data_IF_763091396672
#
_entry.id   IF_763091396672
#
_cell.length_a   1.000
_cell.length_b   1.000
_cell.length_c   1.000
_cell.angle_alpha   90.00
_cell.angle_beta   90.00
_cell.angle_gamma   90.00
#
_symmetry.space_group_name_H-M   'P 1'
#
loop_
_entity.id
_entity.type
_entity.pdbx_description
1 polymer ?
2 non-polymer ?
3 non-polymer ?
4 non-polymer ?
5 non-polymer ?
6 non-polymer ?
7 water ?
#
# COMPACT_ATOMS: atom_id res chain seq x y z
N UNK A 1 -12.96 -10.15 7.45
CA UNK A 1 -12.59 -8.71 7.32
C UNK A 1 -12.03 -8.43 5.94
N UNK A 2 -12.18 -7.17 5.47
CA UNK A 2 -11.63 -6.78 4.18
C UNK A 2 -10.96 -5.42 4.31
N UNK A 3 -9.93 -5.25 3.51
CA UNK A 3 -9.31 -3.96 3.34
C UNK A 3 -9.96 -3.25 2.21
N UNK A 4 -10.46 -2.08 2.45
CA UNK A 4 -11.02 -1.26 1.39
C UNK A 4 -9.97 -0.19 1.03
N UNK A 5 -9.47 -0.23 -0.20
CA UNK A 5 -8.43 0.73 -0.62
C UNK A 5 -9.07 1.60 -1.69
N UNK A 6 -9.25 2.89 -1.41
CA UNK A 6 -9.91 3.79 -2.36
C UNK A 6 -8.89 4.87 -2.78
N UNK A 7 -8.87 5.17 -4.06
CA UNK A 7 -8.02 6.26 -4.54
C UNK A 7 -8.99 7.35 -4.94
N UNK A 8 -8.91 8.49 -4.32
CA UNK A 8 -9.90 9.56 -4.50
C UNK A 8 -9.23 10.91 -4.75
N UNK A 9 -9.99 11.86 -5.24
CA UNK A 9 -9.44 13.22 -5.49
C UNK A 9 -9.12 13.84 -4.14
N UNK A 10 -8.06 14.63 -4.05
CA UNK A 10 -7.75 15.31 -2.81
C UNK A 10 -8.86 16.28 -2.37
N UNK A 11 -9.48 16.93 -3.36
CA UNK A 11 -10.56 17.86 -3.02
C UNK A 11 -11.78 17.16 -2.43
N UNK A 12 -11.95 15.85 -2.72
CA UNK A 12 -13.12 15.14 -2.21
C UNK A 12 -12.80 14.41 -0.91
N UNK A 13 -11.52 14.18 -0.63
CA UNK A 13 -11.17 13.39 0.52
C UNK A 13 -11.80 13.89 1.86
N UNK A 14 -11.80 15.21 2.15
CA UNK A 14 -12.41 15.61 3.41
C UNK A 14 -13.89 15.24 3.51
N UNK A 15 -14.60 15.24 2.39
CA UNK A 15 -16.01 14.75 2.38
C UNK A 15 -16.08 13.25 2.63
N UNK A 16 -15.15 12.49 2.08
CA UNK A 16 -15.13 11.05 2.32
C UNK A 16 -14.89 10.77 3.82
N UNK A 17 -13.89 11.44 4.41
CA UNK A 17 -13.55 11.27 5.82
C UNK A 17 -14.79 11.58 6.69
N UNK A 18 -15.46 12.71 6.40
CA UNK A 18 -16.62 13.12 7.20
C UNK A 18 -17.76 12.08 7.03
N UNK A 19 -17.97 11.56 5.80
CA UNK A 19 -19.08 10.60 5.57
C UNK A 19 -18.81 9.33 6.38
N UNK A 20 -17.53 8.86 6.39
CA UNK A 20 -17.19 7.67 7.16
C UNK A 20 -17.38 7.92 8.64
N UNK A 21 -16.88 9.05 9.10
CA UNK A 21 -16.96 9.35 10.55
C UNK A 21 -18.39 9.45 11.05
N UNK A 22 -19.25 10.03 10.21
CA UNK A 22 -20.67 10.19 10.60
C UNK A 22 -21.32 8.84 10.87
N UNK A 23 -20.84 7.78 10.20
CA UNK A 23 -21.35 6.43 10.40
C UNK A 23 -20.51 5.59 11.35
N UNK A 24 -19.57 6.24 12.07
CA UNK A 24 -18.77 5.56 13.12
C UNK A 24 -17.57 4.76 12.62
N UNK A 25 -17.21 4.95 11.34
CA UNK A 25 -15.97 4.33 10.81
C UNK A 25 -14.84 5.32 11.06
N UNK A 26 -14.17 5.17 12.18
CA UNK A 26 -13.15 6.13 12.61
C UNK A 26 -11.78 5.69 12.21
N UNK A 27 -11.50 4.42 12.18
CA UNK A 27 -10.07 4.02 11.92
C UNK A 27 -9.78 4.07 10.41
N UNK A 28 -8.71 4.70 10.06
CA UNK A 28 -8.39 4.80 8.62
C UNK A 28 -6.98 5.25 8.47
N UNK A 29 -6.36 4.82 7.37
CA UNK A 29 -4.93 5.18 7.10
C UNK A 29 -4.94 5.80 5.71
N UNK A 30 -4.23 6.95 5.61
CA UNK A 30 -4.25 7.76 4.39
C UNK A 30 -2.85 8.02 3.91
N UNK A 31 -2.66 7.94 2.60
CA UNK A 31 -1.35 8.15 1.98
C UNK A 31 -1.48 9.09 0.82
N UNK A 32 -0.54 10.02 0.66
CA UNK A 32 -0.51 10.84 -0.55
C UNK A 32 0.14 10.02 -1.66
N UNK A 33 -0.53 9.91 -2.79
CA UNK A 33 -0.01 9.09 -3.92
C UNK A 33 -0.13 9.90 -5.18
N UNK A 34 0.37 9.34 -6.27
CA UNK A 34 0.14 9.92 -7.59
C UNK A 34 -0.45 8.92 -8.52
N UNK A 35 -1.22 9.30 -9.52
CA UNK A 35 -1.76 8.25 -10.35
C UNK A 35 -2.12 8.79 -11.73
N UNK A 36 -2.37 7.89 -12.65
CA UNK A 36 -3.11 8.25 -13.88
C UNK A 36 -4.17 7.19 -14.12
N UNK A 37 -5.12 7.51 -15.02
CA UNK A 37 -6.12 6.55 -15.44
C UNK A 37 -6.03 6.48 -16.96
N UNK A 38 -7.20 6.13 -17.54
CA UNK A 38 -7.26 6.01 -18.99
C UNK A 38 -7.23 7.39 -19.66
N UNK A 39 -7.71 8.44 -18.99
CA UNK A 39 -7.78 9.77 -19.66
C UNK A 39 -6.38 10.22 -20.13
N UNK A 40 -6.23 10.60 -21.39
CA UNK A 40 -4.92 10.97 -21.91
C UNK A 40 -4.40 9.93 -22.91
N UNK A 41 -4.81 8.67 -22.73
CA UNK A 41 -4.33 7.60 -23.64
C UNK A 41 -2.82 7.44 -23.50
N UNK A 42 -2.11 7.20 -24.61
CA UNK A 42 -0.66 6.91 -24.52
C UNK A 42 0.15 8.21 -24.34
N UNK A 43 -0.35 9.33 -24.80
CA UNK A 43 0.40 10.59 -24.59
C UNK A 43 -0.44 11.81 -24.95
N UNK A 44 0.06 12.97 -24.59
CA UNK A 44 -0.63 14.21 -24.85
C UNK A 44 0.38 15.09 -25.62
N UNK A 45 -0.05 16.31 -25.97
CA UNK A 45 0.73 17.22 -26.86
C UNK A 45 0.87 18.66 -26.31
N UNK A 46 -0.26 19.40 -26.25
CA UNK A 46 -0.27 20.84 -25.95
C UNK A 46 0.80 21.50 -26.85
N UNK A 47 1.19 22.75 -26.59
CA UNK A 47 2.25 23.38 -27.42
C UNK A 47 3.59 22.59 -27.34
N UNK A 48 3.60 21.37 -27.89
CA UNK A 48 4.79 20.51 -27.94
C UNK A 48 5.13 20.03 -29.36
N UNK A 49 6.07 19.10 -29.52
CA UNK A 49 6.59 18.25 -28.45
C UNK A 49 5.44 17.54 -27.69
N UNK A 50 5.36 16.23 -27.85
CA UNK A 50 4.35 15.48 -27.14
C UNK A 50 4.97 15.14 -25.76
N UNK A 51 4.09 14.93 -24.76
CA UNK A 51 4.52 14.79 -23.39
C UNK A 51 3.85 13.52 -22.88
N UNK A 52 4.41 12.86 -21.87
CA UNK A 52 3.70 11.72 -21.28
C UNK A 52 2.43 12.22 -20.53
N UNK A 53 1.46 11.36 -20.27
CA UNK A 53 0.38 11.63 -19.31
C UNK A 53 0.92 11.73 -17.89
N UNK A 54 0.64 12.85 -17.24
CA UNK A 54 1.21 13.16 -15.93
C UNK A 54 0.60 12.29 -14.89
N UNK A 55 1.44 11.76 -13.97
CA UNK A 55 0.90 11.22 -12.74
C UNK A 55 0.59 12.37 -11.76
N UNK A 56 -0.67 12.48 -11.37
CA UNK A 56 -1.08 13.65 -10.59
C UNK A 56 -1.47 13.22 -9.21
N UNK A 57 -1.41 14.14 -8.24
CA UNK A 57 -1.68 13.76 -6.83
C UNK A 57 -3.11 13.26 -6.63
N UNK A 58 -3.20 12.25 -5.80
CA UNK A 58 -4.48 11.72 -5.34
C UNK A 58 -4.37 11.33 -3.86
N UNK A 59 -5.45 10.93 -3.19
CA UNK A 59 -5.32 10.45 -1.83
C UNK A 59 -5.76 9.03 -1.79
N UNK A 60 -4.92 8.20 -1.17
CA UNK A 60 -5.24 6.78 -0.97
C UNK A 60 -5.75 6.60 0.45
N UNK A 61 -6.98 6.08 0.54
CA UNK A 61 -7.60 5.72 1.81
C UNK A 61 -7.56 4.22 1.95
N UNK A 62 -7.10 3.73 3.09
CA UNK A 62 -7.22 2.30 3.41
C UNK A 62 -8.03 2.19 4.71
N UNK A 63 -9.11 1.42 4.66
CA UNK A 63 -9.94 1.23 5.81
C UNK A 63 -10.21 -0.27 5.91
N UNK A 64 -9.89 -0.91 7.02
CA UNK A 64 -10.18 -2.34 7.23
C UNK A 64 -11.45 -2.43 8.02
N UNK A 65 -12.39 -3.22 7.53
CA UNK A 65 -13.73 -3.32 8.15
C UNK A 65 -14.20 -4.76 8.19
N UNK A 66 -15.19 -5.03 9.04
CA UNK A 66 -15.79 -6.35 9.02
C UNK A 66 -16.45 -6.67 7.67
N UNK A 67 -16.59 -7.95 7.33
CA UNK A 67 -17.18 -8.25 6.02
C UNK A 67 -18.58 -7.65 5.88
N UNK A 68 -19.40 -7.66 6.93
CA UNK A 68 -20.77 -7.20 6.80
C UNK A 68 -20.89 -5.69 6.67
N UNK A 69 -19.76 -4.96 6.76
CA UNK A 69 -19.77 -3.47 6.61
C UNK A 69 -19.27 -3.04 5.25
N UNK A 70 -18.76 -3.98 4.46
CA UNK A 70 -18.08 -3.58 3.20
C UNK A 70 -19.02 -2.83 2.27
N UNK A 71 -20.23 -3.35 2.03
CA UNK A 71 -21.08 -2.69 1.01
C UNK A 71 -21.45 -1.30 1.49
N UNK A 72 -21.76 -1.15 2.80
CA UNK A 72 -22.08 0.19 3.33
C UNK A 72 -20.91 1.15 3.14
N UNK A 73 -19.70 0.72 3.43
CA UNK A 73 -18.54 1.62 3.34
C UNK A 73 -18.33 1.94 1.86
N UNK A 74 -18.45 0.99 0.95
CA UNK A 74 -18.34 1.30 -0.49
C UNK A 74 -19.35 2.38 -0.86
N UNK A 75 -20.61 2.29 -0.38
CA UNK A 75 -21.58 3.36 -0.74
C UNK A 75 -21.22 4.72 -0.20
N UNK A 76 -20.70 4.73 1.03
CA UNK A 76 -20.32 6.02 1.66
C UNK A 76 -19.18 6.64 0.86
N UNK A 77 -18.23 5.85 0.36
CA UNK A 77 -17.10 6.44 -0.40
C UNK A 77 -17.54 6.85 -1.78
N UNK A 78 -18.33 6.00 -2.45
CA UNK A 78 -18.77 6.36 -3.82
C UNK A 78 -19.53 7.67 -3.75
N UNK A 79 -20.45 7.83 -2.77
CA UNK A 79 -21.29 9.03 -2.75
C UNK A 79 -20.48 10.28 -2.47
N UNK A 80 -19.49 10.18 -1.60
CA UNK A 80 -18.75 11.35 -1.16
C UNK A 80 -17.60 11.69 -2.10
N UNK A 81 -17.10 10.70 -2.85
CA UNK A 81 -15.94 10.94 -3.74
C UNK A 81 -16.34 11.28 -5.18
N UNK A 82 -17.61 11.02 -5.48
CA UNK A 82 -18.10 11.27 -6.84
C UNK A 82 -18.07 12.72 -7.28
N UNK A 83 -17.64 12.90 -8.54
CA UNK A 83 -17.85 14.20 -9.20
C UNK A 83 -18.52 14.03 -10.54
N UNK A 84 -18.32 12.86 -11.20
CA UNK A 84 -18.87 12.61 -12.55
C UNK A 84 -17.89 12.80 -13.70
N UNK A 85 -16.62 13.20 -13.40
CA UNK A 85 -15.54 13.39 -14.41
C UNK A 85 -14.50 12.29 -14.27
N UNK A 86 -13.91 11.85 -15.38
CA UNK A 86 -12.82 10.89 -15.28
C UNK A 86 -11.75 11.38 -14.28
N UNK A 87 -11.27 10.47 -13.45
CA UNK A 87 -10.31 10.76 -12.42
C UNK A 87 -10.95 10.67 -11.05
N UNK A 88 -12.27 10.32 -10.94
CA UNK A 88 -12.90 10.19 -9.61
C UNK A 88 -12.33 9.03 -8.83
N UNK A 89 -11.74 8.03 -9.44
CA UNK A 89 -11.02 7.00 -8.65
C UNK A 89 -11.70 5.62 -8.66
N UNK A 90 -11.09 4.72 -7.93
CA UNK A 90 -11.55 3.36 -7.94
C UNK A 90 -11.43 2.91 -6.48
N UNK A 91 -12.18 1.86 -6.12
CA UNK A 91 -12.13 1.26 -4.80
C UNK A 91 -11.77 -0.21 -5.03
N UNK A 92 -10.78 -0.73 -4.32
CA UNK A 92 -10.36 -2.13 -4.39
C UNK A 92 -10.70 -2.81 -3.08
N UNK A 93 -11.29 -4.01 -3.15
CA UNK A 93 -11.66 -4.75 -1.95
C UNK A 93 -10.65 -5.91 -1.87
N UNK A 94 -9.87 -5.95 -0.82
CA UNK A 94 -8.75 -6.86 -0.70
C UNK A 94 -9.00 -7.76 0.56
N UNK A 95 -8.91 -9.10 0.48
CA UNK A 95 -9.13 -9.89 1.67
C UNK A 95 -8.06 -9.69 2.75
N UNK A 96 -8.49 -9.69 4.01
CA UNK A 96 -7.56 -9.63 5.13
C UNK A 96 -7.78 -10.91 5.92
N UNK A 97 -6.71 -11.65 6.25
CA UNK A 97 -6.88 -12.91 6.95
C UNK A 97 -6.96 -12.76 8.43
N UNK A 98 -6.28 -11.73 8.97
CA UNK A 98 -6.39 -11.39 10.37
C UNK A 98 -5.88 -10.01 10.65
N UNK A 99 -6.32 -9.52 11.80
CA UNK A 99 -5.95 -8.20 12.25
C UNK A 99 -5.48 -8.30 13.67
N UNK A 100 -4.47 -7.57 14.06
CA UNK A 100 -4.04 -7.59 15.45
C UNK A 100 -4.01 -6.13 15.95
N UNK A 101 -4.54 -5.90 17.14
CA UNK A 101 -4.52 -4.55 17.81
C UNK A 101 -3.18 -4.58 18.58
N UNK A 102 -2.24 -3.68 18.29
CA UNK A 102 -0.93 -3.73 18.96
C UNK A 102 -1.03 -3.52 20.48
N UNK A 103 -1.93 -2.62 20.89
CA UNK A 103 -2.01 -2.23 22.30
C UNK A 103 -2.37 -3.42 23.18
N UNK A 104 -3.21 -4.31 22.70
CA UNK A 104 -3.76 -5.36 23.58
C UNK A 104 -3.49 -6.80 23.05
N UNK A 105 -3.07 -6.93 21.78
CA UNK A 105 -2.89 -8.25 21.15
C UNK A 105 -4.19 -8.83 20.60
N UNK A 106 -5.30 -8.14 20.82
CA UNK A 106 -6.61 -8.71 20.39
C UNK A 106 -6.65 -8.87 18.88
N UNK A 107 -7.19 -9.98 18.44
CA UNK A 107 -7.42 -10.28 17.04
C UNK A 107 -8.89 -10.32 16.64
N UNK A 108 -9.12 -10.51 15.33
CA UNK A 108 -10.45 -10.78 14.77
C UNK A 108 -11.28 -9.53 14.67
N UNK A 109 -12.54 -9.67 14.38
CA UNK A 109 -13.39 -8.48 14.21
C UNK A 109 -13.34 -7.60 15.43
N UNK A 110 -13.11 -8.23 16.60
CA UNK A 110 -12.76 -7.50 17.88
C UNK A 110 -11.64 -6.46 17.82
N UNK A 111 -10.62 -6.75 17.02
CA UNK A 111 -9.56 -5.84 16.94
C UNK A 111 -10.01 -4.56 16.18
N UNK A 112 -11.19 -4.52 15.58
CA UNK A 112 -11.47 -3.36 14.69
C UNK A 112 -12.06 -2.09 15.28
N UNK B 1 -9.42 -10.74 -10.59
CA UNK B 1 -8.52 -9.53 -10.68
C UNK B 1 -7.51 -9.63 -9.60
N UNK B 2 -6.35 -9.03 -9.87
CA UNK B 2 -5.25 -9.04 -8.88
C UNK B 2 -4.62 -7.69 -8.79
N UNK B 3 -4.10 -7.40 -7.61
CA UNK B 3 -3.31 -6.20 -7.45
C UNK B 3 -1.86 -6.58 -7.57
N UNK B 4 -1.18 -5.93 -8.48
CA UNK B 4 0.27 -6.11 -8.63
C UNK B 4 0.94 -4.95 -7.92
N UNK B 5 1.79 -5.26 -6.94
CA UNK B 5 2.46 -4.23 -6.17
C UNK B 5 3.96 -4.44 -6.44
N UNK B 6 4.63 -3.51 -7.07
CA UNK B 6 6.04 -3.71 -7.43
C UNK B 6 6.82 -2.61 -6.72
N UNK B 7 7.95 -2.93 -6.13
CA UNK B 7 8.82 -1.94 -5.55
C UNK B 7 10.04 -1.84 -6.49
N UNK B 8 10.26 -0.70 -7.13
CA UNK B 8 11.30 -0.60 -8.17
C UNK B 8 12.20 0.57 -7.91
N UNK B 9 13.34 0.62 -8.57
CA UNK B 9 14.24 1.78 -8.41
C UNK B 9 13.63 3.01 -9.06
N UNK B 10 13.80 4.20 -8.47
CA UNK B 10 13.27 5.41 -9.03
C UNK B 10 13.82 5.67 -10.42
N UNK B 11 15.08 5.30 -10.66
CA UNK B 11 15.69 5.52 -11.98
C UNK B 11 15.02 4.69 -13.07
N UNK B 12 14.42 3.57 -12.64
CA UNK B 12 13.82 2.60 -13.64
C UNK B 12 12.35 2.85 -13.80
N UNK B 13 11.73 3.57 -12.86
CA UNK B 13 10.29 3.70 -12.90
C UNK B 13 9.77 4.32 -14.25
N UNK B 14 10.44 5.36 -14.81
CA UNK B 14 9.94 5.94 -16.13
C UNK B 14 9.86 4.87 -17.20
N UNK B 15 10.82 3.95 -17.18
CA UNK B 15 10.86 2.88 -18.21
C UNK B 15 9.74 1.87 -17.95
N UNK B 16 9.48 1.62 -16.67
CA UNK B 16 8.37 0.70 -16.33
C UNK B 16 7.00 1.33 -16.75
N UNK B 17 6.79 2.62 -16.45
CA UNK B 17 5.57 3.30 -16.85
C UNK B 17 5.36 3.27 -18.36
N UNK B 18 6.42 3.60 -19.10
CA UNK B 18 6.31 3.63 -20.56
C UNK B 18 6.03 2.21 -21.10
N UNK B 19 6.64 1.18 -20.52
CA UNK B 19 6.40 -0.21 -20.99
C UNK B 19 4.99 -0.66 -20.77
N UNK B 20 4.41 -0.24 -19.63
CA UNK B 20 3.01 -0.51 -19.39
C UNK B 20 2.08 0.26 -20.32
N UNK B 21 2.35 1.55 -20.53
CA UNK B 21 1.47 2.37 -21.38
C UNK B 21 1.46 1.92 -22.81
N UNK B 22 2.60 1.43 -23.28
CA UNK B 22 2.70 0.92 -24.64
C UNK B 22 1.77 -0.24 -24.88
N UNK B 23 1.50 -1.00 -23.82
CA UNK B 23 0.61 -2.16 -23.93
C UNK B 23 -0.82 -1.86 -23.38
N UNK B 24 -1.15 -0.55 -23.23
CA UNK B 24 -2.50 -0.17 -22.89
C UNK B 24 -2.87 -0.27 -21.42
N UNK B 25 -1.86 -0.45 -20.58
CA UNK B 25 -2.09 -0.47 -19.10
C UNK B 25 -1.90 0.95 -18.62
N UNK B 26 -2.99 1.69 -18.56
CA UNK B 26 -2.92 3.12 -18.22
C UNK B 26 -3.13 3.40 -16.72
N UNK B 27 -4.02 2.70 -16.07
CA UNK B 27 -4.37 2.95 -14.68
C UNK B 27 -3.24 2.42 -13.82
N UNK B 28 -2.75 3.30 -12.90
CA UNK B 28 -1.69 2.91 -11.99
C UNK B 28 -1.63 3.93 -10.89
N UNK B 29 -1.26 3.45 -9.69
CA UNK B 29 -1.06 4.35 -8.52
C UNK B 29 0.37 4.18 -8.05
N UNK B 30 1.01 5.27 -7.79
CA UNK B 30 2.45 5.28 -7.42
C UNK B 30 2.68 6.03 -6.09
N UNK B 31 3.49 5.40 -5.25
CA UNK B 31 3.83 5.98 -3.98
C UNK B 31 5.32 6.08 -3.83
N UNK B 32 5.80 7.15 -3.20
CA UNK B 32 7.23 7.18 -2.82
C UNK B 32 7.41 6.43 -1.49
N UNK B 33 8.32 5.47 -1.43
CA UNK B 33 8.49 4.62 -0.26
C UNK B 33 9.95 4.59 0.03
N UNK B 34 10.33 3.95 1.13
CA UNK B 34 11.76 3.66 1.39
C UNK B 34 11.84 2.20 1.73
N UNK B 35 13.00 1.60 1.52
CA UNK B 35 13.10 0.17 1.80
C UNK B 35 14.52 -0.25 1.99
N UNK B 36 14.66 -1.45 2.53
CA UNK B 36 15.95 -2.11 2.48
C UNK B 36 15.71 -3.54 2.07
N UNK B 37 16.79 -4.22 1.72
CA UNK B 37 16.74 -5.62 1.37
C UNK B 37 17.81 -6.34 2.14
N UNK B 38 18.21 -7.51 1.62
CA UNK B 38 19.27 -8.28 2.33
C UNK B 38 20.60 -7.55 2.31
N UNK B 39 20.87 -6.82 1.24
CA UNK B 39 22.23 -6.18 1.10
C UNK B 39 22.58 -5.36 2.34
N UNK B 40 23.74 -5.63 2.94
CA UNK B 40 24.08 -4.86 4.12
C UNK B 40 24.01 -5.74 5.36
N UNK B 41 23.14 -6.74 5.38
CA UNK B 41 23.01 -7.56 6.56
C UNK B 41 22.53 -6.75 7.76
N UNK B 42 23.13 -7.03 8.89
CA UNK B 42 22.72 -6.37 10.12
C UNK B 42 23.15 -4.94 10.31
N UNK B 43 24.31 -4.59 9.78
CA UNK B 43 24.87 -3.28 10.02
C UNK B 43 25.90 -3.03 9.00
N UNK B 44 26.24 -1.77 8.82
CA UNK B 44 27.36 -1.49 7.98
C UNK B 44 28.39 -0.69 8.77
N UNK B 45 29.59 -0.67 8.23
CA UNK B 45 30.58 0.33 8.68
C UNK B 45 31.39 0.80 7.52
N UNK B 46 31.73 2.09 7.60
CA UNK B 46 32.37 2.93 6.59
C UNK B 46 33.13 3.99 7.45
N UNK B 47 34.11 4.72 6.91
CA UNK B 47 34.94 5.52 7.83
C UNK B 47 35.69 4.45 8.70
N UNK B 48 35.44 4.29 10.02
CA UNK B 48 34.35 4.79 10.85
C UNK B 48 34.19 3.89 12.09
N UNK B 49 33.04 3.91 12.73
CA UNK B 49 31.83 4.46 12.16
C UNK B 49 30.89 3.33 11.66
N UNK B 50 30.21 2.72 12.61
CA UNK B 50 29.29 1.62 12.39
C UNK B 50 27.80 2.08 12.40
N UNK B 51 27.00 1.70 11.39
CA UNK B 51 25.66 2.30 11.23
C UNK B 51 24.59 1.26 10.84
N UNK B 52 23.33 1.61 11.01
CA UNK B 52 22.24 0.71 10.55
C UNK B 52 22.27 0.72 9.02
N UNK B 53 21.70 -0.30 8.41
CA UNK B 53 21.47 -0.28 7.00
C UNK B 53 20.35 0.70 6.73
N UNK B 54 20.63 1.57 5.80
CA UNK B 54 19.70 2.63 5.50
C UNK B 54 18.45 2.23 4.73
N UNK B 55 17.28 2.76 5.09
CA UNK B 55 16.06 2.64 4.26
C UNK B 55 16.22 3.70 3.20
N UNK B 56 16.30 3.29 1.94
CA UNK B 56 16.56 4.20 0.84
C UNK B 56 15.31 4.37 -0.06
N UNK B 57 15.20 5.49 -0.76
CA UNK B 57 13.98 5.73 -1.56
C UNK B 57 13.77 4.70 -2.69
N UNK B 58 12.53 4.28 -2.87
CA UNK B 58 12.13 3.42 -3.98
C UNK B 58 10.79 3.93 -4.47
N UNK B 59 10.31 3.39 -5.57
CA UNK B 59 8.99 3.73 -6.04
C UNK B 59 8.13 2.49 -5.90
N UNK B 60 6.95 2.63 -5.28
CA UNK B 60 5.99 1.54 -5.23
C UNK B 60 4.96 1.83 -6.32
N UNK B 61 4.76 0.85 -7.19
CA UNK B 61 3.70 0.86 -8.17
C UNK B 61 2.63 -0.12 -7.79
N UNK B 62 1.39 0.29 -7.86
CA UNK B 62 0.25 -0.63 -7.65
C UNK B 62 -0.58 -0.56 -8.92
N UNK B 63 -0.83 -1.71 -9.53
CA UNK B 63 -1.68 -1.76 -10.70
C UNK B 63 -2.61 -2.94 -10.56
N UNK B 64 -3.92 -2.66 -10.62
CA UNK B 64 -4.92 -3.77 -10.49
C UNK B 64 -5.34 -4.11 -11.90
N UNK B 65 -5.27 -5.40 -12.21
CA UNK B 65 -5.58 -5.88 -13.57
C UNK B 65 -6.39 -7.18 -13.54
N UNK B 66 -6.98 -7.55 -14.67
CA UNK B 66 -7.66 -8.85 -14.78
C UNK B 66 -6.72 -10.01 -14.62
N UNK B 67 -7.21 -11.14 -14.10
CA UNK B 67 -6.32 -12.26 -13.86
C UNK B 67 -5.54 -12.64 -15.12
N UNK B 68 -6.18 -12.58 -16.30
CA UNK B 68 -5.51 -13.02 -17.55
C UNK B 68 -4.36 -12.12 -17.94
N UNK B 69 -4.26 -10.91 -17.38
CA UNK B 69 -3.21 -9.98 -17.73
C UNK B 69 -2.04 -10.02 -16.76
N UNK B 70 -2.16 -10.75 -15.66
CA UNK B 70 -1.18 -10.64 -14.57
C UNK B 70 0.23 -11.00 -15.05
N UNK B 71 0.43 -12.15 -15.77
CA UNK B 71 1.78 -12.53 -16.13
C UNK B 71 2.37 -11.59 -17.18
N UNK B 72 1.53 -11.06 -18.08
CA UNK B 72 1.99 -10.01 -19.01
C UNK B 72 2.51 -8.81 -18.22
N UNK B 73 1.71 -8.32 -17.29
CA UNK B 73 2.16 -7.16 -16.51
C UNK B 73 3.43 -7.46 -15.73
N UNK B 74 3.45 -8.62 -15.07
CA UNK B 74 4.69 -8.97 -14.32
C UNK B 74 5.89 -8.92 -15.24
N UNK B 75 5.80 -9.51 -16.43
CA UNK B 75 6.98 -9.45 -17.31
C UNK B 75 7.36 -8.09 -17.81
N UNK B 76 6.34 -7.24 -18.07
CA UNK B 76 6.65 -5.89 -18.50
C UNK B 76 7.41 -5.16 -17.41
N UNK B 77 7.01 -5.34 -16.14
CA UNK B 77 7.71 -4.64 -15.07
C UNK B 77 9.10 -5.27 -14.89
N UNK B 78 9.23 -6.61 -14.79
CA UNK B 78 10.55 -7.19 -14.65
C UNK B 78 11.52 -6.77 -15.73
N UNK B 79 11.10 -6.80 -17.01
CA UNK B 79 12.05 -6.50 -18.09
C UNK B 79 12.54 -5.05 -17.99
N UNK B 80 11.64 -4.14 -17.58
CA UNK B 80 11.96 -2.70 -17.57
C UNK B 80 12.60 -2.24 -16.27
N UNK B 81 12.40 -2.98 -15.14
CA UNK B 81 12.92 -2.55 -13.84
C UNK B 81 14.27 -3.21 -13.58
N UNK B 82 14.61 -4.28 -14.32
CA UNK B 82 15.82 -5.04 -14.01
C UNK B 82 17.12 -4.20 -14.23
N UNK B 83 18.09 -4.33 -13.33
CA UNK B 83 19.46 -3.86 -13.60
C UNK B 83 20.49 -4.92 -13.37
N UNK B 84 20.21 -5.96 -12.59
CA UNK B 84 21.21 -6.98 -12.30
C UNK B 84 21.89 -6.86 -10.97
N UNK B 85 21.65 -5.76 -10.25
CA UNK B 85 22.30 -5.51 -8.93
C UNK B 85 21.34 -5.63 -7.79
N UNK B 86 21.82 -5.95 -6.60
CA UNK B 86 20.91 -6.03 -5.44
C UNK B 86 20.13 -4.72 -5.29
N UNK B 87 18.86 -4.78 -4.96
CA UNK B 87 18.08 -3.56 -4.84
C UNK B 87 17.09 -3.39 -5.99
N UNK B 88 17.08 -4.31 -6.98
CA UNK B 88 16.15 -4.18 -8.10
C UNK B 88 14.68 -4.31 -7.71
N UNK B 89 14.34 -4.98 -6.60
CA UNK B 89 12.94 -4.97 -6.11
C UNK B 89 12.23 -6.30 -6.26
N UNK B 90 10.94 -6.25 -5.86
CA UNK B 90 10.14 -7.46 -5.85
C UNK B 90 8.79 -7.01 -6.29
N UNK B 91 8.05 -7.96 -6.78
CA UNK B 91 6.68 -7.82 -7.19
C UNK B 91 5.82 -8.77 -6.39
N UNK B 92 4.75 -8.24 -5.79
CA UNK B 92 3.81 -9.06 -4.98
C UNK B 92 2.48 -9.12 -5.69
N UNK B 93 1.87 -10.30 -5.77
CA UNK B 93 0.62 -10.44 -6.42
C UNK B 93 -0.41 -10.69 -5.30
N UNK B 94 -1.41 -9.80 -5.21
CA UNK B 94 -2.35 -9.81 -4.07
C UNK B 94 -3.74 -9.99 -4.63
N UNK B 95 -4.54 -10.90 -4.06
CA UNK B 95 -5.92 -11.05 -4.61
C UNK B 95 -6.79 -9.80 -4.36
N UNK B 96 -7.64 -9.47 -5.33
CA UNK B 96 -8.61 -8.38 -5.20
C UNK B 96 -9.98 -9.03 -5.41
N UNK B 97 -10.89 -8.95 -4.44
CA UNK B 97 -12.17 -9.56 -4.62
C UNK B 97 -13.13 -8.77 -5.47
N UNK B 98 -13.02 -7.45 -5.44
CA UNK B 98 -13.82 -6.64 -6.38
C UNK B 98 -13.28 -5.26 -6.51
N UNK B 99 -13.70 -4.56 -7.56
CA UNK B 99 -13.28 -3.21 -7.88
C UNK B 99 -14.52 -2.43 -8.17
N UNK B 100 -14.53 -1.18 -7.76
CA UNK B 100 -15.67 -0.31 -8.05
C UNK B 100 -15.12 0.95 -8.71
N UNK B 101 -15.71 1.37 -9.82
CA UNK B 101 -15.34 2.59 -10.48
C UNK B 101 -16.22 3.68 -9.85
N UNK B 102 -15.63 4.65 -9.21
CA UNK B 102 -16.40 5.67 -8.45
C UNK B 102 -17.32 6.47 -9.37
N UNK B 103 -16.85 6.80 -10.55
CA UNK B 103 -17.66 7.67 -11.43
C UNK B 103 -18.97 7.08 -11.83
N UNK B 104 -19.01 5.78 -12.01
CA UNK B 104 -20.20 5.16 -12.57
C UNK B 104 -20.82 4.14 -11.63
N UNK B 105 -20.06 3.66 -10.66
CA UNK B 105 -20.49 2.57 -9.79
C UNK B 105 -20.30 1.23 -10.45
N UNK B 106 -19.67 1.14 -11.65
CA UNK B 106 -19.45 -0.21 -12.32
C UNK B 106 -18.47 -1.08 -11.50
N UNK B 107 -18.72 -2.39 -11.47
CA UNK B 107 -17.83 -3.33 -10.75
C UNK B 107 -17.31 -4.40 -11.70
N UNK B 108 -16.45 -5.28 -11.19
CA UNK B 108 -16.01 -6.45 -12.02
C UNK B 108 -14.94 -5.95 -13.04
N UNK B 109 -14.51 -6.82 -13.95
CA UNK B 109 -13.49 -6.46 -14.99
C UNK B 109 -13.88 -5.23 -15.82
N UNK B 110 -15.20 -5.15 -16.12
CA UNK B 110 -15.90 -3.89 -16.51
C UNK B 110 -15.28 -2.66 -15.82
N UNK B 111 -15.03 -2.74 -14.52
CA UNK B 111 -14.49 -1.59 -13.78
C UNK B 111 -13.04 -1.30 -14.13
N UNK B 112 -12.40 -2.20 -14.87
CA UNK B 112 -10.99 -1.98 -15.27
C UNK B 112 -10.88 -1.76 -16.80
N UNK C 1 2.64 -17.48 1.32
CA UNK C 1 3.22 -16.12 1.63
C UNK C 1 2.17 -15.20 2.12
N UNK C 2 2.57 -14.26 2.97
CA UNK C 2 1.64 -13.23 3.41
C UNK C 2 2.32 -11.88 3.44
N UNK C 3 1.53 -10.83 3.22
CA UNK C 3 1.99 -9.45 3.43
C UNK C 3 1.56 -9.06 4.80
N UNK C 4 2.47 -8.65 5.65
CA UNK C 4 2.15 -8.14 6.95
C UNK C 4 2.26 -6.63 6.86
N UNK C 5 1.16 -5.92 7.05
CA UNK C 5 1.13 -4.45 6.95
C UNK C 5 0.83 -3.92 8.35
N UNK C 6 1.80 -3.23 8.89
CA UNK C 6 1.67 -2.71 10.25
C UNK C 6 1.71 -1.19 10.26
N UNK C 7 0.80 -0.57 11.01
CA UNK C 7 0.84 0.88 11.17
C UNK C 7 1.30 1.13 12.57
N UNK C 8 2.46 1.79 12.71
CA UNK C 8 3.05 1.96 14.05
C UNK C 8 3.42 3.43 14.26
N UNK C 9 3.68 3.75 15.54
CA UNK C 9 4.11 5.14 15.82
C UNK C 9 5.52 5.36 15.28
N UNK C 10 5.76 6.57 14.79
CA UNK C 10 7.09 6.89 14.28
C UNK C 10 8.16 6.77 15.32
N UNK C 11 7.84 7.08 16.60
CA UNK C 11 8.79 6.97 17.72
C UNK C 11 9.20 5.52 17.95
N UNK C 12 8.34 4.56 17.58
CA UNK C 12 8.67 3.16 17.85
C UNK C 12 9.21 2.43 16.62
N UNK C 13 9.05 3.02 15.44
CA UNK C 13 9.51 2.32 14.28
C UNK C 13 11.01 1.86 14.36
N UNK C 14 11.91 2.72 14.87
CA UNK C 14 13.33 2.22 14.90
C UNK C 14 13.50 0.93 15.72
N UNK C 15 12.74 0.78 16.79
CA UNK C 15 12.82 -0.43 17.60
C UNK C 15 12.24 -1.59 16.83
N UNK C 16 11.15 -1.36 16.07
CA UNK C 16 10.54 -2.46 15.26
C UNK C 16 11.56 -2.94 14.22
N UNK C 17 12.19 -1.98 13.55
CA UNK C 17 13.15 -2.31 12.48
C UNK C 17 14.30 -3.13 13.10
N UNK C 18 14.79 -2.67 14.26
CA UNK C 18 15.89 -3.39 14.92
C UNK C 18 15.45 -4.78 15.36
N UNK C 19 14.23 -4.93 15.91
CA UNK C 19 13.75 -6.25 16.31
C UNK C 19 13.72 -7.22 15.14
N UNK C 20 13.19 -6.74 13.99
CA UNK C 20 13.13 -7.59 12.80
C UNK C 20 14.50 -7.99 12.32
N UNK C 21 15.37 -6.99 12.24
CA UNK C 21 16.76 -7.25 11.75
C UNK C 21 17.53 -8.20 12.63
N UNK C 22 17.35 -8.11 13.93
CA UNK C 22 18.05 -9.00 14.89
C UNK C 22 17.67 -10.48 14.59
N UNK C 23 16.46 -10.70 14.06
CA UNK C 23 16.04 -12.05 13.72
C UNK C 23 16.16 -12.38 12.27
N UNK C 24 16.89 -11.54 11.54
CA UNK C 24 17.15 -11.88 10.15
C UNK C 24 16.12 -11.44 9.11
N UNK C 25 15.13 -10.68 9.53
CA UNK C 25 14.19 -10.14 8.56
C UNK C 25 14.74 -8.82 8.09
N UNK C 26 15.22 -8.82 6.88
CA UNK C 26 15.89 -7.66 6.37
C UNK C 26 15.03 -6.98 5.30
N UNK C 27 14.23 -7.71 4.54
CA UNK C 27 13.45 -7.00 3.47
C UNK C 27 12.23 -6.34 4.02
N UNK C 28 12.06 -5.06 3.73
CA UNK C 28 10.90 -4.35 4.27
C UNK C 28 10.73 -3.10 3.47
N UNK C 29 9.49 -2.67 3.39
CA UNK C 29 9.12 -1.42 2.66
C UNK C 29 8.34 -0.52 3.58
N UNK C 30 8.70 0.76 3.66
CA UNK C 30 8.14 1.64 4.68
C UNK C 30 7.58 2.88 4.03
N UNK C 31 6.42 3.34 4.43
CA UNK C 31 5.77 4.53 3.82
C UNK C 31 5.38 5.47 5.00
N UNK C 32 5.54 6.77 4.81
CA UNK C 32 4.95 7.73 5.77
C UNK C 32 3.48 7.92 5.43
N UNK C 33 2.65 7.73 6.44
CA UNK C 33 1.22 7.78 6.21
C UNK C 33 0.64 8.70 7.26
N UNK C 34 -0.68 8.97 7.23
CA UNK C 34 -1.33 9.62 8.34
C UNK C 34 -2.55 8.77 8.73
N UNK C 35 -3.02 8.85 9.93
CA UNK C 35 -4.16 8.03 10.34
C UNK C 35 -4.89 8.62 11.50
N UNK C 36 -6.08 8.08 11.69
CA UNK C 36 -6.74 8.26 12.98
C UNK C 36 -7.31 6.94 13.36
N UNK C 37 -7.65 6.84 14.65
CA UNK C 37 -8.36 5.67 15.23
C UNK C 37 -9.61 6.13 15.92
N UNK C 38 -10.08 5.34 16.88
CA UNK C 38 -11.33 5.64 17.55
C UNK C 38 -11.15 6.83 18.47
N UNK C 39 -9.91 7.09 18.94
CA UNK C 39 -9.70 8.16 19.94
C UNK C 39 -10.11 9.54 19.36
N UNK C 40 -10.94 10.27 20.11
CA UNK C 40 -11.47 11.57 19.66
C UNK C 40 -12.93 11.53 19.19
N UNK C 41 -13.43 10.35 18.83
CA UNK C 41 -14.81 10.17 18.33
C UNK C 41 -15.07 11.04 17.11
N UNK C 42 -16.22 11.68 17.04
CA UNK C 42 -16.58 12.39 15.82
C UNK C 42 -15.89 13.77 15.73
N UNK C 43 -15.52 14.36 16.87
CA UNK C 43 -14.98 15.72 16.84
C UNK C 43 -14.24 16.03 18.11
N UNK C 44 -13.34 17.00 18.01
CA UNK C 44 -12.55 17.45 19.18
C UNK C 44 -13.02 18.84 19.58
N UNK C 45 -12.81 19.10 20.89
CA UNK C 45 -13.24 20.26 21.75
C UNK C 45 -12.93 21.71 21.29
N UNK C 46 -11.66 22.12 21.39
CA UNK C 46 -11.21 23.55 21.23
C UNK C 46 -11.65 24.22 19.90
N UNK C 47 -11.72 25.58 19.81
CA UNK C 47 -11.68 26.56 20.94
C UNK C 47 -12.16 27.99 20.58
N UNK C 48 -13.46 28.31 20.80
CA UNK C 48 -14.49 27.36 21.28
C UNK C 48 -15.38 26.85 20.14
N UNK C 49 -14.75 26.30 19.10
CA UNK C 49 -15.41 25.82 17.88
C UNK C 49 -15.09 24.30 17.75
N UNK C 50 -15.91 23.45 17.11
CA UNK C 50 -15.36 22.12 17.08
C UNK C 50 -14.45 21.93 15.87
N UNK C 51 -13.57 20.96 16.01
CA UNK C 51 -12.49 20.70 15.06
C UNK C 51 -12.65 19.22 14.74
N UNK C 52 -12.32 18.84 13.51
CA UNK C 52 -12.28 17.41 13.22
C UNK C 52 -11.11 16.73 13.97
N UNK C 53 -11.20 15.41 14.11
CA UNK C 53 -10.11 14.62 14.62
C UNK C 53 -9.00 14.61 13.57
N UNK C 54 -7.79 14.91 13.99
CA UNK C 54 -6.70 15.11 13.07
C UNK C 54 -6.15 13.79 12.58
N UNK C 55 -5.84 13.71 11.28
CA UNK C 55 -5.02 12.58 10.81
C UNK C 55 -3.56 12.86 11.13
N UNK C 56 -2.92 12.02 11.94
CA UNK C 56 -1.55 12.30 12.44
C UNK C 56 -0.57 11.34 11.79
N UNK C 57 0.70 11.76 11.71
CA UNK C 57 1.69 10.93 11.02
C UNK C 57 1.90 9.57 11.70
N UNK C 58 2.06 8.52 10.92
CA UNK C 58 2.38 7.18 11.42
C UNK C 58 3.36 6.61 10.44
N UNK C 59 3.91 5.44 10.75
CA UNK C 59 4.75 4.73 9.79
C UNK C 59 4.10 3.43 9.42
N UNK C 60 3.97 3.22 8.10
CA UNK C 60 3.44 1.96 7.59
C UNK C 60 4.62 1.06 7.20
N UNK C 61 4.66 -0.13 7.78
CA UNK C 61 5.70 -1.12 7.46
C UNK C 61 4.94 -2.20 6.65
N UNK C 62 5.49 -2.62 5.51
CA UNK C 62 5.01 -3.78 4.79
C UNK C 62 6.18 -4.75 4.73
N UNK C 63 5.94 -5.98 5.14
CA UNK C 63 6.98 -7.01 5.06
C UNK C 63 6.29 -8.28 4.55
N UNK C 64 6.79 -8.84 3.47
CA UNK C 64 6.19 -10.06 2.91
C UNK C 64 7.07 -11.22 3.35
N UNK C 65 6.43 -12.26 3.90
CA UNK C 65 7.20 -13.38 4.45
C UNK C 65 6.49 -14.71 4.18
N UNK C 66 7.23 -15.81 4.29
CA UNK C 66 6.60 -17.11 4.17
C UNK C 66 5.59 -17.35 5.24
N UNK C 67 4.62 -18.21 4.94
CA UNK C 67 3.55 -18.46 5.92
C UNK C 67 4.13 -18.86 7.29
N UNK C 68 5.19 -19.67 7.33
CA UNK C 68 5.73 -20.16 8.61
C UNK C 68 6.44 -19.10 9.45
N UNK C 69 6.54 -17.88 8.91
CA UNK C 69 7.25 -16.78 9.63
C UNK C 69 6.23 -15.77 10.14
N UNK C 70 4.95 -15.87 9.79
CA UNK C 70 3.97 -14.78 10.07
C UNK C 70 3.83 -14.59 11.57
N UNK C 71 3.65 -15.67 12.35
CA UNK C 71 3.44 -15.46 13.78
C UNK C 71 4.68 -14.88 14.43
N UNK C 72 5.85 -15.33 14.03
CA UNK C 72 7.06 -14.75 14.56
C UNK C 72 7.13 -13.26 14.31
N UNK C 73 6.88 -12.86 13.08
CA UNK C 73 7.01 -11.43 12.74
C UNK C 73 5.97 -10.59 13.44
N UNK C 74 4.71 -11.07 13.51
CA UNK C 74 3.69 -10.36 14.25
C UNK C 74 4.27 -10.10 15.65
N UNK C 75 4.77 -11.14 16.34
CA UNK C 75 5.17 -10.93 17.78
C UNK C 75 6.31 -9.97 17.86
N UNK C 76 7.21 -10.01 16.89
CA UNK C 76 8.35 -9.07 16.96
C UNK C 76 7.83 -7.63 16.81
N UNK C 77 6.84 -7.42 15.93
CA UNK C 77 6.30 -6.05 15.75
C UNK C 77 5.50 -5.63 16.99
N UNK C 78 4.59 -6.51 17.47
CA UNK C 78 3.78 -6.09 18.61
C UNK C 78 4.64 -5.74 19.80
N UNK C 79 5.65 -6.58 20.08
CA UNK C 79 6.39 -6.38 21.27
C UNK C 79 7.33 -5.18 21.15
N UNK C 80 7.70 -4.75 19.95
CA UNK C 80 8.54 -3.58 19.85
C UNK C 80 7.72 -2.28 19.60
N UNK C 81 6.54 -2.41 19.06
CA UNK C 81 5.70 -1.21 18.79
C UNK C 81 4.83 -0.78 19.99
N UNK C 82 4.61 -1.69 20.95
CA UNK C 82 3.68 -1.46 22.04
C UNK C 82 4.11 -0.27 22.90
N UNK C 83 3.13 0.56 23.26
CA UNK C 83 3.33 1.49 24.36
C UNK C 83 2.26 1.44 25.41
N UNK C 84 1.05 0.95 25.07
CA UNK C 84 -0.04 0.78 26.04
C UNK C 84 -1.07 1.89 25.99
N UNK C 85 -0.86 2.90 25.15
CA UNK C 85 -1.81 4.02 24.92
C UNK C 85 -2.54 3.83 23.61
N UNK C 86 -3.79 4.33 23.52
CA UNK C 86 -4.48 4.38 22.21
C UNK C 86 -3.59 5.04 21.13
N UNK C 87 -3.55 4.44 19.91
CA UNK C 87 -2.77 4.99 18.83
C UNK C 87 -1.55 4.07 18.53
N UNK C 88 -1.38 2.95 19.28
CA UNK C 88 -0.26 2.03 19.08
C UNK C 88 -0.29 1.38 17.70
N UNK C 89 -1.47 1.23 17.08
CA UNK C 89 -1.46 0.70 15.70
C UNK C 89 -2.12 -0.67 15.59
N UNK C 90 -2.13 -1.12 14.37
CA UNK C 90 -2.72 -2.37 14.01
C UNK C 90 -1.84 -3.06 13.04
N UNK C 91 -1.99 -4.37 12.95
CA UNK C 91 -1.28 -5.17 11.93
C UNK C 91 -2.36 -5.88 11.16
N UNK C 92 -2.24 -5.88 9.82
CA UNK C 92 -3.17 -6.53 8.89
C UNK C 92 -2.36 -7.61 8.20
N UNK C 93 -2.90 -8.81 8.16
CA UNK C 93 -2.28 -9.92 7.43
C UNK C 93 -3.05 -10.13 6.12
N UNK C 94 -2.37 -9.97 4.99
CA UNK C 94 -3.00 -9.97 3.69
C UNK C 94 -2.42 -11.09 2.87
N UNK C 95 -3.26 -11.93 2.24
CA UNK C 95 -2.67 -13.04 1.40
C UNK C 95 -1.86 -12.50 0.21
N UNK C 96 -0.78 -13.21 -0.07
CA UNK C 96 -0.02 -12.90 -1.28
C UNK C 96 0.04 -14.19 -2.09
N UNK C 97 -0.36 -14.14 -3.35
CA UNK C 97 -0.42 -15.38 -4.14
C UNK C 97 0.92 -15.73 -4.75
N UNK C 98 1.80 -14.74 -5.02
CA UNK C 98 3.10 -15.03 -5.57
C UNK C 98 3.98 -13.82 -5.36
N UNK C 99 5.28 -14.05 -5.40
CA UNK C 99 6.24 -12.98 -5.28
C UNK C 99 7.30 -13.23 -6.35
N UNK C 100 7.75 -12.20 -7.03
CA UNK C 100 8.78 -12.32 -8.10
C UNK C 100 9.95 -11.43 -7.70
N UNK C 101 11.16 -11.99 -7.75
CA UNK C 101 12.34 -11.17 -7.56
C UNK C 101 12.77 -10.59 -8.87
N UNK C 102 12.80 -9.28 -8.98
CA UNK C 102 13.11 -8.65 -10.25
C UNK C 102 14.49 -8.99 -10.77
N UNK C 103 15.49 -9.08 -9.90
CA UNK C 103 16.89 -9.26 -10.34
C UNK C 103 17.06 -10.59 -11.04
N UNK C 104 16.36 -11.61 -10.55
CA UNK C 104 16.65 -13.02 -10.99
C UNK C 104 15.47 -13.68 -11.65
N UNK C 105 14.31 -13.06 -11.52
CA UNK C 105 13.06 -13.63 -12.03
C UNK C 105 12.52 -14.80 -11.24
N UNK C 106 13.16 -15.16 -10.14
CA UNK C 106 12.67 -16.26 -9.30
C UNK C 106 11.34 -15.92 -8.65
N UNK C 107 10.53 -16.94 -8.41
CA UNK C 107 9.21 -16.79 -7.84
C UNK C 107 8.90 -17.88 -6.88
N UNK C 108 7.78 -17.77 -6.18
CA UNK C 108 7.33 -18.88 -5.36
C UNK C 108 8.25 -19.17 -4.20
N UNK C 109 8.66 -20.45 -4.06
CA UNK C 109 9.56 -20.83 -2.96
C UNK C 109 10.90 -20.10 -3.00
N UNK C 110 11.36 -19.68 -4.19
CA UNK C 110 12.71 -19.08 -4.25
C UNK C 110 12.72 -17.55 -4.10
N UNK C 111 11.59 -16.91 -3.91
CA UNK C 111 11.57 -15.44 -3.95
C UNK C 111 11.76 -14.76 -2.58
N UNK C 112 11.63 -15.52 -1.49
CA UNK C 112 11.76 -14.95 -0.13
C UNK C 112 12.67 -15.94 0.54
N UNK C 113 13.47 -15.44 1.46
CA UNK C 113 14.33 -16.36 2.27
C UNK C 113 13.53 -17.26 3.26
N UNK C 114 13.99 -18.49 3.50
CA UNK C 114 13.46 -19.21 4.65
C UNK C 114 14.12 -18.76 5.95
N UNK C 115 13.27 -18.33 6.89
CA UNK C 115 13.77 -17.87 8.20
C UNK C 115 13.62 -18.96 9.28
X LIG D 1 -12.68 6.70 -15.47
X LIG D 1 -12.90 6.53 -16.89
X LIG D 1 -12.34 5.33 -14.84
X LIG D 1 -13.82 7.41 -14.93
X LIG D 1 -9.85 7.37 -15.62
X LIG D 1 -9.53 5.98 -16.02
X LIG D 1 -9.21 8.46 -16.42
X LIG D 1 -11.41 7.66 -15.50
X LIG D 1 -9.80 6.81 -12.77
X LIG D 1 -10.06 5.40 -13.15
X LIG D 1 -10.82 7.61 -12.08
X LIG D 1 -9.40 7.57 -14.05
X LIG D 1 -8.47 6.87 -11.92
X LIG D 1 -8.18 7.75 -10.85
X LIG D 1 -7.02 7.17 -10.08
X LIG D 1 -7.30 5.84 -9.64
X LIG D 1 -5.76 7.04 -10.93
X LIG D 1 -5.07 8.32 -11.13
X LIG D 1 -4.94 6.02 -10.19
X LIG D 1 -4.39 6.60 -9.02
X LIG D 1 -6.04 5.11 -9.68
X LIG D 1 -6.26 3.96 -10.61
X LIG D 1 -7.15 3.94 -11.68
X LIG D 1 -7.12 2.69 -12.23
X LIG D 1 -6.17 1.95 -11.56
X LIG D 1 -5.67 0.57 -11.61
X LIG D 1 -6.15 -0.26 -12.58
X LIG D 1 -4.74 0.21 -10.69
X LIG D 1 -4.27 1.05 -9.73
X LIG D 1 -4.72 2.33 -9.63
X LIG D 1 -5.65 2.78 -10.51
X LIG E 1 -2.72 -4.86 -0.09
X LIG F 1 -15.99 -10.80 9.58
X LIG F 1 -15.32 -10.86 10.59
X LIG F 1 -15.50 -9.93 8.93
X LIG F 1 -17.09 -11.76 9.20
X LIG G 1 -10.25 4.78 -14.86
X LIG H 1 19.15 -9.29 -3.64
X LIG H 1 19.16 -9.20 -5.12
X LIG H 1 18.15 -10.27 -3.16
X LIG H 1 20.55 -9.47 -3.04
X LIG H 1 18.25 -7.16 -1.80
X LIG H 1 17.57 -8.17 -0.91
X LIG H 1 19.36 -6.31 -1.26
X LIG H 1 18.66 -7.79 -3.22
X LIG H 1 15.71 -6.35 -3.06
X LIG H 1 15.21 -7.68 -2.63
X LIG H 1 15.85 -6.08 -4.50
X LIG H 1 17.14 -6.09 -2.39
X LIG H 1 14.82 -5.20 -2.39
X LIG H 1 14.59 -3.89 -2.97
X LIG H 1 13.38 -3.30 -2.26
X LIG H 1 12.23 -4.22 -2.32
X LIG H 1 13.62 -3.13 -0.77
X LIG H 1 14.42 -1.95 -0.51
X LIG H 1 12.23 -3.10 -0.16
X LIG H 1 11.61 -1.79 -0.50
X LIG H 1 11.52 -4.10 -1.06
X LIG H 1 11.52 -5.46 -0.47
X LIG H 1 12.44 -6.43 -0.62
X LIG H 1 12.08 -7.53 0.06
X LIG H 1 10.90 -7.25 0.73
X LIG H 1 9.99 -8.00 1.52
X LIG H 1 10.24 -9.27 1.89
X LIG H 1 8.91 -7.34 1.97
X LIG H 1 8.67 -6.04 1.68
X LIG H 1 9.42 -5.30 0.84
X LIG H 1 10.55 -5.90 0.38
X LIG I 1 -11.20 -11.10 -13.88
X LIG I 1 -10.02 -11.10 -13.50
X LIG I 1 -11.77 -12.14 -13.86
X LIG I 1 -11.84 -9.85 -14.38
X LIG J 1 15.83 -8.88 -1.10
X LIG K 1 -7.32 1.91 20.57
X LIG K 1 -6.14 1.33 21.23
X LIG K 1 -7.64 0.94 19.50
X LIG K 1 -8.45 2.55 21.37
X LIG K 1 -7.33 3.96 18.52
X LIG K 1 -8.43 3.22 17.84
X LIG K 1 -7.41 5.47 18.85
X LIG K 1 -6.78 3.18 19.79
X LIG K 1 -5.34 2.65 16.75
X LIG K 1 -6.44 1.68 16.46
X LIG K 1 -4.10 2.19 17.46
X LIG K 1 -5.98 3.86 17.59
X LIG K 1 -4.90 3.33 15.41
X LIG K 1 -3.56 3.73 15.14
X LIG K 1 -3.47 3.83 13.62
X LIG K 1 -3.80 2.59 12.94
X LIG K 1 -4.50 4.80 12.98
X LIG K 1 -4.08 6.18 13.13
X LIG K 1 -4.56 4.38 11.56
X LIG K 1 -3.41 4.80 10.84
X LIG K 1 -4.42 2.88 11.69
X LIG K 1 -5.79 2.21 11.78
X LIG K 1 -6.49 1.94 12.93
X LIG K 1 -7.67 1.32 12.63
X LIG K 1 -7.70 1.19 11.23
X LIG K 1 -8.57 0.54 10.30
X LIG K 1 -9.75 -0.06 10.70
X LIG K 1 -8.24 0.56 9.03
X LIG K 1 -7.09 1.16 8.59
X LIG K 1 -6.21 1.76 9.36
X LIG K 1 -6.49 1.76 10.70
X LIG L 1 -0.73 -1.02 0.24
X LIG L 1 -0.15 -1.27 -0.87
X LIG L 1 -1.83 -0.54 0.15
X LIG L 1 -0.15 -1.27 1.56
X LIG M 1 5.12 -20.21 1.49
X LIG M 1 4.52 -19.20 2.33
X LIG M 1 5.89 -21.13 2.40
X LIG M 1 4.04 -20.92 0.76
X LIG M 1 6.05 -19.67 0.39
X LIG N 1 13.52 -11.63 1.88
X LIG N 1 14.75 -10.76 2.24
X LIG N 1 12.44 -10.87 1.26
X LIG N 1 13.92 -12.71 0.85
X LIG N 1 12.97 -12.29 3.14
X LIG O 1 -7.46 1.49 17.56
#
# INVERSE_FOLDING_TARGET
MKKIEAIVRAEKFPEVKAALEERGFYGMTVTDVKGRGQQGGMQIQFRGRTMEVTLLPKVKLEIVVKDDAVEEVIGLIVNSAFTGSPGDGKIFIIPVEDVVRIRTGERGDDSLEHHHHHH
MKKIEAIVRAEKFPEVKAALEERGFYGMTVTDVKGRGQQGGMQIQFRGRTMEVTLLPKVKLEIVVKDDAVEEVIGLIVNSAFTGSPGDGKIFIIPVEDVVRIRTGERGDDSLEHHHHHH
MKKIEAIVRAEKFPEVKAALEERGFYGMTVTDVKGRGQQGGMQIQFRGRTMEVTLLPKVKLEIVVKDDAVEEVIGLIVNSAFTGSPGDGKIFIIPVEDVVRIRTGERGDDSLEHHHHHH
ATP PG O1G O2G O3G PB O1B O2B O3B PA O1A O2A O3A O5' C5' C4' O4' C3' O3' C2' O2' C1' N9 C8 N7 C5 C6 N6 N1 C2 N3 C4
CL CL
ACT C O OXT CH3
MG MG
ATP PG O1G O2G O3G PB O1B O2B O3B PA O1A O2A O3A O5' C5' C4' O4' C3' O3' C2' O2' C1' N9 C8 N7 C5 C6 N6 N1 C2 N3 C4
ACT C O OXT CH3
MG MG
ATP PG O1G O2G O3G PB O1B O2B O3B PA O1A O2A O3A O5' C5' C4' O4' C3' O3' C2' O2' C1' N9 C8 N7 C5 C6 N6 N1 C2 N3 C4
ACT C O OXT CH3
PO4 P O1 O2 O3 O4
PO4 P O1 O2 O3 O4
MG MG
#
